data_IF_110366790654
#
_entry.id   IF_110366790654
#
_cell.length_a   1.000
_cell.length_b   1.000
_cell.length_c   1.000
_cell.angle_alpha   90.00
_cell.angle_beta   90.00
_cell.angle_gamma   90.00
#
_symmetry.space_group_name_H-M   'P 1'
#
loop_
_entity.id
_entity.type
_entity.pdbx_description
1 polymer ?
#
# COMPACT_ATOMS: atom_id res chain seq x y z
N UNK A 1 -13.95 4.67 -2.04
CA UNK A 1 -13.27 3.79 -0.88
C UNK A 1 -12.15 5.35 -0.77
N UNK A 2 -12.17 4.70 0.76
CA UNK A 2 -10.62 5.46 0.74
C UNK A 2 -8.98 4.38 1.09
N UNK A 3 -8.19 4.56 1.51
CA UNK A 3 -7.67 3.69 1.33
C UNK A 3 -7.16 2.61 2.49
N UNK A 4 -7.69 3.09 4.02
CA UNK A 4 -7.66 2.46 4.69
C UNK A 4 -9.40 1.35 4.53
N UNK A 5 -10.22 1.59 3.75
CA UNK A 5 -11.35 0.59 3.96
C UNK A 5 -10.91 -0.73 2.41
N UNK A 6 -10.03 -0.08 1.25
CA UNK A 6 -9.53 -0.97 0.67
C UNK A 6 -8.40 -2.49 1.61
N UNK A 7 -7.51 -1.39 2.54
CA UNK A 7 -6.83 -2.36 3.42
C UNK A 7 -7.60 -3.56 3.98
N UNK A 8 -8.85 -2.99 4.45
CA UNK A 8 -9.48 -3.81 5.35
C UNK A 8 -10.38 -4.71 4.92
N UNK A 9 -10.83 -4.52 3.65
CA UNK A 9 -11.08 -5.47 2.45
C UNK A 9 -10.48 -6.95 2.37
N UNK A 10 -8.96 -6.69 2.34
CA UNK A 10 -8.06 -7.67 2.34
C UNK A 10 -8.61 -8.70 3.44
N UNK A 11 -8.99 -8.42 4.84
CA UNK A 11 -8.94 -8.72 5.65
C UNK A 11 -7.97 -9.18 6.55
N UNK A 12 -6.82 -8.17 5.98
CA UNK A 12 -5.26 -8.52 6.71
C UNK A 12 -5.07 -7.52 7.71
N UNK A 13 -4.37 -7.59 8.84
CA UNK A 13 -4.07 -6.61 9.77
C UNK A 13 -3.63 -5.16 9.38
N UNK A 14 -3.75 -3.75 9.02
CA UNK A 14 -3.38 -2.41 8.60
C UNK A 14 -3.87 -1.64 9.68
N UNK A 15 -2.95 -0.59 8.87
CA UNK A 15 -2.27 0.67 9.49
C UNK A 15 -2.16 1.60 8.38
N UNK A 16 -2.11 2.62 9.70
CA UNK A 16 -1.46 4.19 8.66
C UNK A 16 -0.11 4.09 9.24
N UNK A 17 0.97 4.52 8.33
CA UNK A 17 2.29 4.45 8.75
C UNK A 17 2.87 3.82 9.67
N UNK A 18 2.29 3.21 10.84
CA UNK A 18 2.95 1.99 11.46
C UNK A 18 2.05 1.71 12.17
N UNK A 19 2.42 -0.14 12.72
CA UNK A 19 1.55 -0.59 13.90
C UNK A 19 2.29 0.29 15.21
N UNK A 20 1.96 0.34 16.62
CA UNK A 20 2.08 0.88 17.26
C UNK A 20 1.75 -0.64 18.40
N UNK A 21 2.63 -0.34 19.61
CA UNK A 21 2.90 -1.63 20.60
C UNK A 21 1.85 -2.21 20.84
N UNK A 22 0.29 -1.64 20.99
CA UNK A 22 -0.61 -2.26 21.16
C UNK A 22 -1.99 -3.05 20.19
N UNK A 23 -1.66 -2.66 19.08
CA UNK A 23 -1.65 -3.16 18.06
C UNK A 23 -1.17 -3.97 17.05
N UNK A 24 -0.17 -4.45 17.30
CA UNK A 24 1.32 -5.12 16.64
C UNK A 24 0.37 -6.29 16.10
N UNK A 25 0.32 -6.59 14.31
CA UNK A 25 0.18 -8.05 15.11
C UNK A 25 1.48 -8.53 14.78
N UNK A 26 0.72 -10.11 15.57
CA UNK A 26 1.30 -11.28 15.94
C UNK A 26 2.95 -11.83 14.75
N UNK A 27 2.16 -11.99 13.52
CA UNK A 27 2.96 -12.24 12.32
C UNK A 27 2.42 -11.75 10.83
N UNK A 28 3.42 -11.30 10.42
CA UNK A 28 2.76 -10.93 8.56
C UNK A 28 2.05 -12.20 7.95
N UNK A 29 0.92 -12.00 7.40
CA UNK A 29 1.07 -10.87 6.04
C UNK A 29 0.09 -9.82 7.30
N UNK A 30 0.71 -8.85 6.52
CA UNK A 30 -0.24 -7.55 6.72
C UNK A 30 0.38 -6.21 5.96
N UNK A 31 -0.49 -5.21 6.47
CA UNK A 31 -0.42 -3.93 5.20
C UNK A 31 -0.18 -2.57 6.13
N UNK A 32 0.82 -1.94 5.92
CA UNK A 32 1.02 -0.48 6.28
C UNK A 32 0.48 0.49 4.91
N UNK A 33 0.10 1.35 5.18
CA UNK A 33 -0.37 2.40 4.38
C UNK A 33 0.11 3.87 4.64
N UNK A 34 0.70 4.81 3.46
CA UNK A 34 1.36 6.04 3.96
C UNK A 34 1.29 7.29 2.86
N UNK A 35 1.06 8.24 3.23
CA UNK A 35 1.09 9.64 2.14
C UNK A 35 2.28 9.30 1.68
N UNK A 36 1.99 9.51 -0.15
CA UNK A 36 3.17 9.30 -0.98
C UNK A 36 3.56 11.70 -1.49
N UNK A 37 2.91 12.00 -0.66
CA UNK A 37 2.98 13.39 -1.12
C UNK A 37 2.54 13.69 -2.71
N UNK A 38 1.84 14.41 -3.47
CA UNK A 38 1.12 14.84 -4.63
C UNK A 38 1.66 15.24 -5.92
N UNK A 39 1.12 14.54 -6.89
CA UNK A 39 1.69 14.49 -7.98
C UNK A 39 0.59 15.36 -9.04
N UNK A 40 1.69 16.78 -9.17
CA UNK A 40 1.07 17.93 -9.86
C UNK A 40 1.06 17.39 -11.56
N UNK A 41 0.30 18.05 -12.45
CA UNK A 41 -0.01 18.61 -13.68
C UNK A 41 0.13 19.88 -13.46
N UNK A 42 1.36 20.21 -14.10
CA UNK A 42 1.70 21.78 -14.20
C UNK A 42 1.77 22.13 -16.03
N UNK A 43 1.16 23.37 -16.49
CA UNK A 43 1.22 24.27 -17.77
C UNK A 43 0.83 25.52 -17.76
N UNK A 44 1.28 26.35 -18.20
CA UNK A 44 1.71 28.02 -18.04
C UNK A 44 1.22 28.36 -17.13
N UNK A 45 2.11 28.31 -16.00
CA UNK A 45 2.04 28.15 -14.50
C UNK A 45 0.85 27.68 -13.66
N UNK A 46 0.09 26.53 -14.12
CA UNK A 46 -1.40 26.82 -13.87
C UNK A 46 -1.39 25.08 -13.40
N UNK A 47 -2.03 24.62 -11.88
CA UNK A 47 -2.41 23.23 -12.31
C UNK A 47 -3.64 22.71 -12.61
N UNK A 48 -3.51 22.33 -13.58
CA UNK A 48 -4.55 21.26 -14.13
C UNK A 48 -5.33 20.27 -13.49
N UNK A 49 -4.03 19.50 -12.88
CA UNK A 49 -4.42 18.53 -11.88
C UNK A 49 -3.31 18.10 -10.57
N UNK A 50 -4.06 17.79 -9.75
CA UNK A 50 -3.60 17.86 -8.22
C UNK A 50 -3.81 16.08 -7.88
N UNK A 51 -3.33 15.44 -7.30
CA UNK A 51 -3.11 14.13 -6.82
C UNK A 51 -2.59 13.33 -5.63
N UNK A 52 -3.07 13.80 -4.73
CA UNK A 52 -2.81 13.08 -3.64
C UNK A 52 -1.91 11.46 -3.76
N UNK A 53 -0.57 11.24 -3.36
CA UNK A 53 -0.44 10.08 -3.95
C UNK A 53 -0.35 9.21 -2.36
N UNK A 54 -0.12 7.98 -2.44
CA UNK A 54 -0.06 7.01 -1.09
C UNK A 54 0.16 6.07 -1.76
N UNK A 55 1.06 5.24 -1.13
CA UNK A 55 2.08 3.86 -0.95
C UNK A 55 1.49 2.68 -0.13
N UNK A 56 1.08 1.63 -0.84
CA UNK A 56 0.56 0.52 0.41
C UNK A 56 2.01 -0.12 0.62
N UNK A 57 2.49 -0.81 1.68
CA UNK A 57 3.05 -1.37 2.02
C UNK A 57 2.58 -2.96 2.01
N UNK A 58 2.65 -3.72 1.67
CA UNK A 58 2.31 -5.26 1.64
C UNK A 58 3.49 -6.19 2.31
N UNK A 59 3.35 -6.37 3.64
CA UNK A 59 4.34 -7.42 4.14
C UNK A 59 4.26 -8.79 4.01
N UNK A 60 4.69 -10.13 4.01
CA UNK A 60 4.82 -11.52 3.98
C UNK A 60 6.01 -12.10 4.37
N UNK A 61 5.87 -13.27 5.16
CA UNK A 61 7.26 -14.24 4.88
C UNK A 61 6.66 -15.52 4.17
N UNK A 62 5.86 -15.70 3.74
CA UNK A 62 5.44 -16.75 2.55
C UNK A 62 4.86 -16.46 1.41
N UNK A 63 5.20 -16.47 0.17
CA UNK A 63 4.86 -15.71 -1.10
C UNK A 63 2.88 -16.34 -1.43
N UNK A 64 2.05 -15.24 -1.67
CA UNK A 64 1.03 -15.55 -1.84
C UNK A 64 0.92 -14.57 -2.67
N UNK A 65 0.48 -15.31 -3.96
CA UNK A 65 -0.23 -14.21 -5.07
C UNK A 65 -1.51 -14.15 -5.34
N UNK A 66 -2.44 -14.83 -4.69
CA UNK A 66 -3.62 -14.53 -4.51
C UNK A 66 -4.03 -13.10 -3.58
N UNK A 67 -3.12 -12.92 -2.76
CA UNK A 67 -3.23 -12.17 -1.85
C UNK A 67 -2.61 -10.71 -2.01
N UNK A 68 -1.94 -10.85 -3.35
CA UNK A 68 -1.64 -9.73 -4.18
C UNK A 68 -2.56 -9.43 -4.96
N UNK A 69 -2.99 -10.29 -5.50
CA UNK A 69 -4.34 -9.97 -6.68
C UNK A 69 -5.04 -9.60 -6.32
N UNK A 70 -5.93 -9.91 -5.09
CA UNK A 70 -6.51 -9.26 -4.28
C UNK A 70 -6.39 -7.92 -3.95
N UNK A 71 -4.77 -7.45 -3.37
CA UNK A 71 -5.15 -5.88 -3.21
C UNK A 71 -4.68 -5.26 -4.57
N UNK A 72 -4.57 -5.81 -5.19
CA UNK A 72 -4.43 -4.96 -6.63
C UNK A 72 -6.00 -4.76 -7.69
N UNK A 73 -6.76 -5.49 -7.62
CA UNK A 73 -7.85 -5.77 -7.71
C UNK A 73 -8.28 -5.13 -7.24
N UNK A 74 -8.88 -4.63 -5.70
CA UNK A 74 -9.52 -3.24 -4.78
C UNK A 74 -9.06 -2.48 -5.30
N UNK A 75 -7.75 -2.17 -5.65
CA UNK A 75 -7.01 -0.52 -6.35
C UNK A 75 -7.69 0.04 -7.51
N UNK A 76 -8.01 -1.40 -8.31
CA UNK A 76 -7.99 -0.66 -9.76
C UNK A 76 -9.77 -0.82 -9.90
N UNK A 77 -10.66 -1.72 -8.50
CA UNK A 77 -12.17 -1.28 -8.84
C UNK A 77 -12.03 0.22 -8.02
N UNK A 78 -11.17 0.55 -7.51
CA UNK A 78 -11.38 1.80 -6.69
C UNK A 78 -10.84 3.08 -7.72
N UNK A 79 -10.39 2.30 -9.00
CA UNK A 79 -9.88 3.63 -10.49
C UNK A 79 -8.88 3.94 -9.71
N UNK A 80 -7.97 3.51 -9.07
CA UNK A 80 -6.47 3.68 -8.91
C UNK A 80 -5.38 2.91 -9.79
N UNK A 81 -4.42 3.05 -10.34
CA UNK A 81 -3.26 3.05 -11.19
C UNK A 81 -2.43 2.98 -10.34
N UNK A 82 -1.83 1.52 -10.39
CA UNK A 82 -0.80 1.77 -9.23
C UNK A 82 0.66 1.06 -10.00
N UNK A 83 2.03 1.57 -9.40
CA UNK A 83 3.10 1.07 -9.79
C UNK A 83 3.32 -0.09 -8.85
N UNK A 84 4.07 -1.32 -8.91
CA UNK A 84 4.01 -2.31 -8.18
C UNK A 84 5.67 -2.67 -7.97
N UNK A 85 6.17 -2.83 -6.36
CA UNK A 85 7.86 -3.14 -6.96
C UNK A 85 8.14 -4.44 -7.04
N UNK A 86 9.44 -4.93 -7.10
CA UNK A 86 9.45 -6.28 -7.13
C UNK A 86 9.71 -6.48 -5.42
N UNK A 87 9.51 -8.01 -5.22
CA UNK A 87 9.92 -8.41 -3.75
C UNK A 87 11.81 -7.89 -2.81
N UNK A 88 11.26 -7.04 -1.83
CA UNK A 88 12.21 -6.66 -1.05
C UNK A 88 12.48 -7.10 -0.03
N UNK A 89 13.33 -8.18 0.36
CA UNK A 89 13.90 -8.87 1.41
C UNK A 89 13.60 -7.84 2.89
N UNK A 90 13.63 -7.68 3.98
CA UNK A 90 14.11 -7.14 4.66
C UNK A 90 14.88 -7.95 5.90
N UNK A 91 16.28 -7.85 5.97
CA UNK A 91 17.33 -8.83 6.81
C UNK A 91 16.78 -8.12 8.39
N UNK A 92 16.66 -7.37 8.73
CA UNK A 92 16.47 -6.97 10.02
C UNK A 92 14.88 -7.37 10.66
N UNK A 93 14.14 -7.06 9.91
CA UNK A 93 12.74 -7.79 10.49
C UNK A 93 12.42 -9.30 9.88
N UNK A 94 13.11 -9.43 8.99
CA UNK A 94 12.92 -11.32 8.44
C UNK A 94 11.92 -11.30 7.84
N UNK A 95 11.15 -10.24 7.02
CA UNK A 95 9.79 -10.40 5.89
C UNK A 95 10.27 -9.66 4.76
N UNK A 96 9.21 -10.29 3.69
CA UNK A 96 9.43 -9.44 2.25
C UNK A 96 8.15 -7.77 2.54
N UNK A 97 8.18 -7.05 1.72
CA UNK A 97 7.65 -6.25 1.32
C UNK A 97 7.37 -5.73 -0.26
N UNK A 98 6.32 -5.58 -0.44
CA UNK A 98 5.65 -5.44 -1.62
C UNK A 98 5.44 -3.53 -1.64
N UNK A 99 5.88 -3.12 -2.22
CA UNK A 99 5.34 -1.49 -2.15
C UNK A 99 4.02 -1.34 -3.55
N UNK A 100 3.69 -0.72 -3.22
CA UNK A 100 2.38 -0.25 -4.30
C UNK A 100 2.78 1.01 -4.24
N UNK A 101 2.54 1.71 -5.33
CA UNK A 101 2.28 3.38 -5.36
C UNK A 101 1.57 3.66 -6.20
N UNK A 102 0.42 4.51 -5.63
CA UNK A 102 -1.17 4.77 -6.08
C UNK A 102 -1.07 6.77 -6.36
#
# INVERSE_FOLDING_TARGET
MTLFEISQQTGLPCAYSHFDEENSPAAPPYIVYLGGGQNNFEADNTYYYQRNRYQIEYYFTKKDEDAEAQIEQLLLANGDLYDKSEDVYSEDEGVFVIYYNV
#
